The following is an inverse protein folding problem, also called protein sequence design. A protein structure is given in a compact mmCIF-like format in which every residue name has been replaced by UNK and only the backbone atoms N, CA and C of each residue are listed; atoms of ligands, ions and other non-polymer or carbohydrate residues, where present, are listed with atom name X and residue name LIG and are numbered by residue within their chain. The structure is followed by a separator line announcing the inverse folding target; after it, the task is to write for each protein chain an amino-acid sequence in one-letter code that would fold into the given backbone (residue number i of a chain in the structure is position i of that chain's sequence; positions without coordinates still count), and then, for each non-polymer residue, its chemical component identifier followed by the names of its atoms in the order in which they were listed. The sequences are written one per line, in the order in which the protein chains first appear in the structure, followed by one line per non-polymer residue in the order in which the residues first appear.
data_IF_767820242090
#
_entry.id   IF_767820242090
#
_cell.length_a   1.000
_cell.length_b   1.000
_cell.length_c   1.000
_cell.angle_alpha   90.00
_cell.angle_beta   90.00
_cell.angle_gamma   90.00
#
_symmetry.space_group_name_H-M   'P 1'
#
loop_
_entity.id
_entity.type
_entity.pdbx_description
1 polymer ?
#
# COMPACT_ATOMS: atom_id res chain seq x y z
N UNK A 1 39.30 -59.36 -10.26
CA UNK A 1 38.05 -58.20 -11.07
C UNK A 1 39.10 -56.90 -10.72
N UNK A 2 39.92 -56.56 -11.93
CA UNK A 2 40.42 -55.29 -12.41
C UNK A 2 40.45 -55.51 -13.73
N UNK A 3 39.66 -54.15 -14.28
CA UNK A 3 39.62 -53.99 -15.16
C UNK A 3 39.22 -51.94 -15.49
N UNK A 4 40.30 -51.57 -16.08
CA UNK A 4 40.73 -50.71 -16.21
C UNK A 4 40.35 -50.37 -18.23
N UNK A 5 39.30 -49.65 -18.55
CA UNK A 5 39.15 -49.66 -19.83
C UNK A 5 38.89 -48.00 -19.84
N UNK A 6 39.31 -47.47 -20.82
CA UNK A 6 38.75 -46.02 -21.04
C UNK A 6 38.31 -45.80 -21.99
N UNK A 7 37.54 -44.50 -21.99
CA UNK A 7 36.78 -44.35 -23.11
C UNK A 7 37.26 -42.60 -23.29
N UNK A 8 37.66 -42.58 -24.55
CA UNK A 8 38.00 -41.43 -25.28
C UNK A 8 36.33 -40.61 -25.78
N UNK A 9 35.82 -39.48 -25.79
CA UNK A 9 34.82 -39.20 -26.27
C UNK A 9 35.67 -37.83 -27.26
N UNK A 10 35.70 -37.50 -28.12
CA UNK A 10 35.88 -36.76 -29.23
C UNK A 10 34.39 -35.73 -29.92
N UNK A 11 34.85 -34.68 -30.51
CA UNK A 11 34.48 -34.20 -31.71
C UNK A 11 33.11 -33.07 -30.95
N UNK A 12 33.33 -31.90 -31.67
CA UNK A 12 32.57 -30.53 -33.02
C UNK A 12 31.26 -30.77 -32.49
N UNK A 13 30.95 -29.17 -32.46
CA UNK A 13 30.44 -28.67 -33.75
C UNK A 13 30.67 -27.32 -33.65
N UNK A 14 31.41 -27.07 -34.94
CA UNK A 14 30.50 -27.22 -36.57
C UNK A 14 29.83 -25.75 -36.42
N UNK A 15 30.28 -24.76 -37.18
CA UNK A 15 30.01 -23.40 -37.72
C UNK A 15 28.48 -23.38 -38.57
N UNK A 16 27.80 -22.07 -38.53
CA UNK A 16 26.72 -22.07 -39.58
C UNK A 16 25.75 -21.09 -38.97
N UNK A 17 24.91 -19.99 -39.46
CA UNK A 17 25.61 -19.17 -40.73
C UNK A 17 24.98 -17.88 -40.34
N UNK A 18 25.96 -17.17 -41.58
CA UNK A 18 25.75 -15.48 -41.24
C UNK A 18 24.87 -15.59 -42.83
N UNK A 19 23.78 -14.50 -42.38
CA UNK A 19 23.10 -13.53 -43.27
C UNK A 19 23.13 -12.47 -42.69
N UNK A 20 24.01 -11.93 -43.79
CA UNK A 20 24.12 -10.25 -43.24
C UNK A 20 22.64 -9.44 -44.24
N UNK A 21 22.25 -8.31 -43.75
CA UNK A 21 21.51 -7.53 -44.63
C UNK A 21 20.43 -7.41 -44.92
N UNK A 22 19.10 -7.02 -44.42
CA UNK A 22 18.98 -5.35 -44.87
C UNK A 22 17.95 -4.52 -44.52
N UNK A 23 18.36 -3.24 -44.41
CA UNK A 23 18.59 -1.79 -43.56
C UNK A 23 16.70 -1.61 -43.67
N UNK A 24 16.79 -0.91 -42.25
CA UNK A 24 16.21 0.22 -41.53
C UNK A 24 15.64 0.31 -40.62
N UNK A 25 16.16 1.42 -39.63
CA UNK A 25 15.36 2.43 -38.89
C UNK A 25 14.49 1.97 -37.81
N UNK A 26 15.65 2.08 -36.73
CA UNK A 26 15.23 2.85 -35.69
C UNK A 26 15.52 2.72 -33.84
N UNK A 27 16.35 3.44 -33.44
CA UNK A 27 16.34 3.69 -32.30
C UNK A 27 15.65 3.92 -31.53
N UNK A 28 15.03 2.87 -30.81
CA UNK A 28 13.67 2.94 -29.47
C UNK A 28 14.57 2.02 -28.73
N UNK A 29 15.65 2.19 -28.21
CA UNK A 29 16.05 1.99 -26.44
C UNK A 29 14.45 2.03 -25.79
N UNK A 30 13.91 0.84 -25.52
CA UNK A 30 12.94 0.77 -24.69
C UNK A 30 13.64 0.90 -23.22
N UNK A 31 13.89 2.09 -22.56
CA UNK A 31 14.09 2.49 -21.35
C UNK A 31 12.91 1.62 -20.45
N UNK A 32 13.51 0.90 -19.62
CA UNK A 32 13.01 0.12 -18.27
C UNK A 32 11.74 1.34 -18.16
N UNK A 33 10.49 1.68 -18.72
CA UNK A 33 9.60 2.40 -18.32
C UNK A 33 9.61 2.07 -16.83
N UNK A 34 9.65 2.46 -15.59
CA UNK A 34 9.13 2.37 -14.46
C UNK A 34 6.95 2.18 -14.59
N UNK A 35 6.91 0.46 -14.97
CA UNK A 35 5.71 0.68 -15.16
C UNK A 35 5.52 0.76 -13.81
N UNK A 36 4.75 1.69 -13.41
CA UNK A 36 4.01 2.10 -11.84
C UNK A 36 2.80 1.05 -12.14
N UNK A 37 2.76 0.04 -11.74
CA UNK A 37 1.94 -1.07 -11.88
C UNK A 37 0.45 -0.62 -11.13
N UNK A 38 -0.52 0.05 -11.63
CA UNK A 38 -1.66 -0.11 -10.90
C UNK A 38 -1.83 -0.74 -10.00
N UNK A 39 -2.41 -0.86 -9.04
CA UNK A 39 -2.61 -1.93 -7.90
C UNK A 39 -3.63 -2.80 -8.36
N UNK A 40 -3.64 -3.80 -8.94
CA UNK A 40 -4.87 -4.45 -8.33
C UNK A 40 -6.08 -4.75 -7.28
N UNK A 41 -7.32 -4.66 -7.32
CA UNK A 41 -8.12 -4.73 -5.77
C UNK A 41 -7.13 -6.33 -5.13
N UNK A 42 -7.29 -7.44 -6.00
CA UNK A 42 -6.60 -8.54 -5.78
C UNK A 42 -5.00 -8.01 -4.56
N UNK A 43 -4.40 -7.24 -4.86
CA UNK A 43 -3.05 -6.87 -4.41
C UNK A 43 -3.25 -6.13 -3.71
N UNK A 44 -3.91 -4.88 -3.57
CA UNK A 44 -4.78 -4.45 -2.15
C UNK A 44 -5.21 -5.19 -1.29
N UNK A 45 -6.00 -6.61 -1.28
CA UNK A 45 -6.73 -7.07 -0.77
C UNK A 45 -5.43 -8.00 -0.12
N UNK A 46 -4.47 -8.44 -0.69
CA UNK A 46 -3.84 -8.99 -0.56
C UNK A 46 -3.00 -8.33 0.60
N UNK A 47 -2.90 -7.33 0.56
CA UNK A 47 -1.72 -6.37 0.88
C UNK A 47 -2.51 -5.95 2.86
N UNK A 48 -3.77 -6.12 2.67
CA UNK A 48 -4.32 -5.73 4.35
C UNK A 48 -4.53 -7.17 4.36
N UNK A 49 -4.72 -8.01 4.31
CA UNK A 49 -4.48 -9.53 4.74
C UNK A 49 -3.57 -9.66 5.56
N UNK A 50 -2.11 -9.59 4.74
CA UNK A 50 -1.07 -9.75 5.03
C UNK A 50 -0.64 -9.27 6.12
N UNK A 51 -1.27 -7.45 6.38
CA UNK A 51 -1.25 -6.64 7.73
C UNK A 51 -2.00 -7.09 8.58
N UNK A 52 -3.03 -7.83 8.31
CA UNK A 52 -3.90 -8.28 9.55
C UNK A 52 -3.37 -9.32 10.34
N UNK A 53 -2.53 -10.46 9.70
CA UNK A 53 -1.74 -11.46 9.66
C UNK A 53 -0.58 -10.90 10.61
N UNK A 54 0.42 -10.33 10.18
CA UNK A 54 1.14 -9.66 10.92
C UNK A 54 1.10 -8.63 12.40
N UNK A 55 -0.34 -8.12 12.16
CA UNK A 55 -0.68 -7.28 13.50
C UNK A 55 -1.37 -8.25 14.14
N UNK A 56 -1.74 -9.57 13.73
CA UNK A 56 -2.11 -10.59 15.03
C UNK A 56 -0.89 -11.11 15.56
N UNK A 57 0.40 -11.76 14.82
CA UNK A 57 1.66 -11.77 15.50
C UNK A 57 2.02 -10.90 16.47
N UNK A 58 1.82 -9.60 16.19
CA UNK A 58 2.31 -8.20 17.14
C UNK A 58 1.55 -8.56 18.40
N UNK A 59 0.29 -8.69 18.32
CA UNK A 59 -0.60 -9.39 19.18
C UNK A 59 -0.20 -10.20 20.55
N UNK A 60 0.20 -11.07 19.65
CA UNK A 60 0.61 -12.36 20.94
C UNK A 60 1.93 -12.51 21.45
N UNK A 61 2.73 -11.08 21.09
CA UNK A 61 3.91 -10.59 21.60
C UNK A 61 3.44 -10.14 23.25
N UNK A 62 4.18 -10.67 23.99
CA UNK A 62 3.56 -10.60 25.74
C UNK A 62 4.04 -9.16 25.90
N UNK A 63 5.31 -8.86 25.25
CA UNK A 63 6.10 -7.35 25.63
C UNK A 63 5.29 -5.85 24.78
N UNK A 64 4.33 -6.34 24.24
CA UNK A 64 2.99 -5.36 23.39
C UNK A 64 2.22 -4.86 24.10
N UNK A 65 2.08 -5.51 25.68
CA UNK A 65 0.20 -5.11 26.43
C UNK A 65 0.22 -3.91 26.14
N UNK A 66 1.08 -3.16 26.40
CA UNK A 66 0.42 -1.68 26.28
C UNK A 66 -0.26 -0.72 24.89
N UNK A 67 0.28 -2.07 23.59
CA UNK A 67 -0.03 -0.89 22.66
C UNK A 67 -1.09 -2.13 22.01
N UNK A 68 -1.74 -3.49 23.17
CA UNK A 68 -2.08 -4.43 22.41
C UNK A 68 -3.63 -3.60 21.74
N UNK A 69 -4.35 -2.71 22.49
CA UNK A 69 -5.79 -2.04 21.73
C UNK A 69 -5.53 -1.11 20.70
N UNK A 70 -4.13 -0.77 20.54
CA UNK A 70 -4.12 -0.17 19.44
C UNK A 70 -4.34 -1.21 17.86
N UNK A 71 -3.19 -2.38 18.10
CA UNK A 71 -3.25 -3.10 17.25
C UNK A 71 -4.23 -4.12 16.69
N UNK A 72 -5.37 -4.36 18.13
CA UNK A 72 -6.16 -4.79 18.02
C UNK A 72 -7.80 -3.61 17.11
N UNK A 73 -7.53 -2.25 17.24
CA UNK A 73 -7.84 -1.20 16.72
C UNK A 73 -7.84 -1.43 15.35
N UNK A 74 -6.19 -1.34 14.73
CA UNK A 74 -5.94 -1.62 13.70
C UNK A 74 -6.19 -2.67 12.61
N UNK A 75 -6.08 -4.12 13.55
CA UNK A 75 -7.11 -4.83 12.66
C UNK A 75 -8.59 -5.05 12.45
N UNK A 76 -9.50 -4.00 13.10
CA UNK A 76 -10.69 -3.82 13.35
C UNK A 76 -10.98 -2.68 11.85
N UNK A 77 -10.24 -2.30 11.83
CA UNK A 77 -9.92 -1.00 10.86
C UNK A 77 -9.89 -1.49 8.95
N UNK A 78 -8.68 -2.43 9.09
CA UNK A 78 -8.21 -3.59 8.11
C UNK A 78 -9.36 -4.04 7.65
N UNK A 79 -10.23 -4.71 8.77
CA UNK A 79 -11.31 -5.71 8.07
C UNK A 79 -12.44 -4.62 7.66
N UNK A 80 -12.86 -3.89 8.29
CA UNK A 80 -13.51 -2.73 7.46
C UNK A 80 -12.81 -2.54 6.30
N UNK A 81 -12.16 -2.19 5.80
CA UNK A 81 -11.21 -1.34 4.04
C UNK A 81 -11.55 -2.79 3.54
N UNK A 82 -11.83 -4.34 3.97
CA UNK A 82 -11.74 -5.55 3.06
C UNK A 82 -12.99 -5.53 2.40
N UNK A 83 -13.82 -4.75 3.73
CA UNK A 83 -15.25 -4.84 3.14
C UNK A 83 -15.67 -3.53 1.64
N UNK A 84 -15.18 -2.99 1.58
CA UNK A 84 -15.00 -2.03 0.59
C UNK A 84 -14.14 -2.03 -0.42
N UNK A 85 -15.62 -2.31 -1.48
CA UNK A 85 -14.92 -2.16 -3.13
C UNK A 85 -14.40 -1.15 -3.82
N UNK A 86 -13.07 -1.10 -4.06
CA UNK A 86 -12.60 0.29 -4.74
C UNK A 86 -12.00 0.41 -6.21
N UNK A 87 -12.58 1.03 -6.84
CA UNK A 87 -12.76 1.24 -8.44
C UNK A 87 -11.08 1.34 -8.80
N UNK A 88 -10.59 1.54 -9.85
CA UNK A 88 -9.53 1.46 -10.21
C UNK A 88 -8.91 2.54 -10.19
N UNK A 89 -9.77 3.95 -10.16
CA UNK A 89 -9.06 5.30 -10.11
C UNK A 89 -8.73 5.15 -8.22
N UNK A 90 -9.48 4.85 -7.67
CA UNK A 90 -9.26 4.67 -6.23
C UNK A 90 -8.01 4.31 -5.85
N UNK A 91 -8.08 2.90 -6.09
CA UNK A 91 -6.79 1.94 -6.16
C UNK A 91 -5.60 2.55 -6.39
N UNK A 92 -5.77 3.48 -7.78
CA UNK A 92 -4.81 4.37 -8.47
C UNK A 92 -4.28 5.66 -6.93
N UNK A 93 -5.41 5.81 -6.48
CA UNK A 93 -4.90 6.59 -5.03
C UNK A 93 -3.66 6.38 -3.96
N UNK A 94 -4.51 5.52 -3.75
CA UNK A 94 -3.77 4.31 -2.57
C UNK A 94 -2.64 3.36 -2.76
N UNK A 95 -2.16 3.53 -4.21
CA UNK A 95 -1.10 2.82 -4.65
C UNK A 95 -0.09 2.84 -3.99
N UNK A 96 0.80 4.28 -4.01
CA UNK A 96 1.75 4.63 -2.78
C UNK A 96 1.60 3.82 -1.85
N UNK A 97 0.66 4.29 -0.43
CA UNK A 97 -0.03 3.85 0.94
C UNK A 97 0.31 1.87 1.06
N UNK A 98 -0.48 1.44 -0.45
CA UNK A 98 0.09 0.01 -0.67
C UNK A 98 1.09 -0.76 -0.96
N UNK A 99 1.89 -0.06 -1.71
CA UNK A 99 3.58 0.06 -1.80
C UNK A 99 3.97 -0.14 -0.24
N UNK A 100 4.11 0.89 0.16
CA UNK A 100 4.53 1.17 1.67
C UNK A 100 4.22 0.22 2.69
N UNK A 101 3.03 0.07 3.10
CA UNK A 101 2.19 -1.33 3.52
C UNK A 101 2.96 -2.46 3.28
N UNK A 102 3.09 -2.84 2.12
CA UNK A 102 3.85 -3.72 1.99
C UNK A 102 5.46 -4.02 2.14
N UNK A 103 5.91 -3.16 2.18
CA UNK A 103 6.95 -3.21 2.36
C UNK A 103 7.26 -3.43 3.81
N UNK A 104 6.71 -2.51 4.80
CA UNK A 104 6.42 -2.43 6.52
C UNK A 104 6.43 -4.01 6.38
N UNK A 105 5.38 -4.84 6.05
CA UNK A 105 5.23 -6.04 6.43
C UNK A 105 6.41 -7.08 5.59
N UNK A 106 6.96 -7.11 4.57
CA UNK A 106 7.93 -7.73 4.45
C UNK A 106 9.01 -7.27 5.21
N UNK A 107 9.43 -6.37 5.90
CA UNK A 107 10.77 -6.15 6.57
C UNK A 107 10.07 -7.05 7.79
N UNK A 108 8.74 -7.07 8.61
CA UNK A 108 8.66 -8.00 9.73
C UNK A 108 8.72 -9.12 9.25
N UNK A 109 8.15 -9.71 8.54
CA UNK A 109 8.39 -11.16 7.60
C UNK A 109 9.52 -11.75 7.43
N UNK A 110 10.42 -10.73 7.50
CA UNK A 110 11.82 -11.19 6.78
C UNK A 110 13.03 -11.64 7.87
N UNK A 111 12.16 -11.28 9.05
CA UNK A 111 12.92 -11.01 10.41
C UNK A 111 14.08 -10.04 10.32
N UNK A 112 13.99 -9.26 9.62
CA UNK A 112 14.70 -8.43 9.44
C UNK A 112 14.34 -7.21 10.27
N UNK A 113 13.27 -7.23 11.41
CA UNK A 113 12.45 -6.34 12.32
C UNK A 113 13.56 -6.86 13.15
N UNK A 114 14.16 -5.82 14.14
CA UNK A 114 14.62 -6.31 15.67
C UNK A 114 13.81 -6.46 16.71
N UNK A 115 12.26 -6.30 15.91
CA UNK A 115 10.71 -6.44 16.80
C UNK A 115 11.29 -5.48 18.25
N UNK A 116 12.16 -4.94 18.81
CA UNK A 116 11.67 -3.69 19.06
C UNK A 116 11.13 -2.72 19.98
N UNK A 117 9.97 -3.64 20.38
CA UNK A 117 8.66 -2.17 20.98
C UNK A 117 9.55 -1.11 21.71
N UNK A 118 9.42 0.03 20.99
CA UNK A 118 9.41 0.90 21.13
C UNK A 118 8.05 1.55 22.32
N UNK A 119 7.91 2.26 23.41
CA UNK A 119 6.26 2.52 23.28
C UNK A 119 6.15 3.43 22.28
N UNK A 120 5.02 3.37 21.36
CA UNK A 120 4.01 4.20 20.54
C UNK A 120 4.14 5.53 20.69
N UNK A 121 4.83 6.77 20.53
CA UNK A 121 5.00 7.84 20.99
C UNK A 121 3.40 8.42 20.88
N UNK A 122 3.06 8.13 19.54
CA UNK A 122 1.78 8.81 19.01
C UNK A 122 0.72 7.88 18.84
N UNK A 123 0.49 7.11 20.11
CA UNK A 123 -0.56 6.43 20.02
C UNK A 123 -2.19 6.70 19.47
N UNK A 124 -2.14 8.43 20.64
CA UNK A 124 -3.24 8.73 20.14
C UNK A 124 -3.65 9.43 18.83
N UNK A 125 -2.55 9.79 17.99
CA UNK A 125 -2.76 10.42 16.45
C UNK A 125 -3.19 9.24 16.02
N UNK A 126 -2.78 7.94 15.80
CA UNK A 126 -2.84 6.33 15.26
C UNK A 126 -4.07 5.99 15.16
N UNK A 127 -4.62 5.98 16.73
CA UNK A 127 -6.04 5.77 17.25
C UNK A 127 -7.01 6.47 16.30
N UNK A 128 -7.28 7.60 16.23
CA UNK A 128 -7.85 8.78 16.00
C UNK A 128 -8.05 8.64 14.59
N UNK A 129 -6.57 8.08 13.39
CA UNK A 129 -6.77 7.74 12.03
C UNK A 129 -7.59 6.31 11.69
N UNK A 130 -7.65 5.69 12.94
CA UNK A 130 -7.92 3.91 12.44
C UNK A 130 -9.40 4.28 12.91
N UNK A 131 -10.13 5.25 13.61
CA UNK A 131 -11.17 5.34 14.37
C UNK A 131 -12.08 6.00 12.68
N UNK A 132 -11.59 6.28 12.00
CA UNK A 132 -11.66 6.93 10.62
C UNK A 132 -12.90 7.69 10.48
N UNK A 133 -13.15 8.79 12.07
CA UNK A 133 -13.97 9.40 12.05
C UNK A 133 -13.41 10.87 12.36
N UNK A 134 -12.41 11.36 11.59
CA UNK A 134 -11.33 12.67 12.49
C UNK A 134 -12.24 13.89 10.97
N UNK A 135 -13.38 14.08 11.62
CA UNK A 135 -14.05 15.60 11.62
C UNK A 135 -13.96 16.06 10.20
N UNK A 136 -15.38 15.82 9.40
CA UNK A 136 -15.94 17.49 9.07
C UNK A 136 -14.87 18.25 8.59
N UNK A 137 -14.54 18.53 7.11
CA UNK A 137 -13.93 19.36 6.95
C UNK A 137 -14.70 20.84 6.29
N UNK A 138 -15.92 20.83 6.92
CA UNK A 138 -16.40 21.68 6.94
C UNK A 138 -15.98 22.98 8.54
N UNK A 139 -14.52 23.35 8.07
CA UNK A 139 -14.17 24.24 8.44
C UNK A 139 -14.64 25.33 7.81
N UNK A 140 -15.66 25.79 8.23
CA UNK A 140 -16.49 27.06 7.71
C UNK A 140 -15.88 27.75 8.67
N UNK A 141 -14.75 28.51 9.20
CA UNK A 141 -14.60 29.31 9.56
C UNK A 141 -13.82 30.53 9.24
N UNK A 142 -14.93 30.54 8.47
CA UNK A 142 -14.90 32.31 7.91
C UNK A 142 -16.26 32.81 8.47
N UNK A 143 -16.04 33.38 9.72
CA UNK A 143 -16.94 33.94 10.62
C UNK A 143 -16.81 35.60 9.68
N UNK A 144 -17.03 35.49 8.68
CA UNK A 144 -17.32 36.90 7.60
C UNK A 144 -19.10 37.21 8.45
N UNK A 145 -18.58 38.30 10.10
CA UNK A 145 -19.47 39.34 10.52
C UNK A 145 -18.99 40.06 9.46
N UNK A 146 -20.45 40.92 8.75
CA UNK A 146 -21.25 41.84 7.72
C UNK A 146 -21.28 41.74 6.49
N UNK A 147 -22.28 41.70 6.83
CA UNK A 147 -23.27 42.55 5.14
C UNK A 147 -23.50 42.17 4.59
N UNK A 148 -24.85 42.40 3.95
CA UNK A 148 -26.22 42.62 2.92
C UNK A 148 -26.32 41.98 1.76
N UNK A 149 -27.24 42.15 1.72
CA UNK A 149 -28.30 42.19 0.30
C UNK A 149 -27.83 40.95 -0.84
N UNK A 150 -29.72 40.39 -0.92
CA UNK A 150 -30.21 40.26 -2.29
C UNK A 150 -29.68 39.57 -3.16
N UNK A 151 -30.21 38.48 -3.59
CA UNK A 151 -31.23 38.30 -4.66
C UNK A 151 -30.73 36.88 -4.89
N UNK A 152 -32.11 36.09 -5.87
CA UNK A 152 -32.57 35.13 -6.79
C UNK A 152 -30.89 35.00 -7.21
N UNK A 153 -31.02 33.41 -7.16
CA UNK A 153 -30.50 32.65 -8.65
C UNK A 153 -30.39 31.07 -8.60
N UNK A 154 -31.30 30.39 -9.43
CA UNK A 154 -31.38 28.63 -9.65
C UNK A 154 -29.78 28.08 -10.01
N UNK A 155 -29.40 27.37 -9.29
CA UNK A 155 -28.26 26.01 -9.70
C UNK A 155 -28.98 25.01 -9.13
N UNK A 156 -29.38 24.07 -9.82
CA UNK A 156 -29.64 22.61 -9.55
C UNK A 156 -28.18 22.09 -9.35
N UNK A 157 -28.77 20.83 -8.09
CA UNK A 157 -27.97 19.72 -7.64
C UNK A 157 -27.06 19.03 -8.83
N UNK A 158 -25.73 19.30 -8.19
CA UNK A 158 -24.75 17.92 -8.07
C UNK A 158 -23.39 17.92 -7.98
N UNK A 159 -23.53 17.95 -6.49
CA UNK A 159 -22.44 17.70 -5.38
C UNK A 159 -21.93 16.83 -4.51
N UNK A 160 -23.12 15.91 -4.42
CA UNK A 160 -22.53 14.97 -3.44
C UNK A 160 -21.86 13.61 -3.23
N UNK A 161 -21.54 13.88 -4.68
CA UNK A 161 -21.01 12.33 -4.77
C UNK A 161 -19.84 12.25 -5.17
N UNK A 162 -19.29 13.53 -5.24
CA UNK A 162 -17.35 13.42 -4.83
C UNK A 162 -16.82 13.80 -3.58
N UNK A 163 -17.87 14.41 -2.81
CA UNK A 163 -17.05 14.03 -1.47
C UNK A 163 -17.39 13.01 -0.89
N UNK A 164 -18.50 12.09 -0.94
CA UNK A 164 -18.14 10.66 -0.23
C UNK A 164 -17.27 9.72 -0.50
N UNK A 165 -17.07 9.80 -2.39
CA UNK A 165 -15.60 9.24 -2.77
C UNK A 165 -14.25 9.61 -2.44
N UNK A 166 -13.97 11.46 -2.54
CA UNK A 166 -13.08 11.61 -1.79
C UNK A 166 -12.93 11.07 -0.17
N UNK A 167 -13.79 11.50 0.42
CA UNK A 167 -13.51 10.81 2.15
C UNK A 167 -13.11 9.49 2.28
N UNK A 168 -13.96 8.73 1.80
CA UNK A 168 -13.52 7.26 1.82
C UNK A 168 -12.14 6.81 1.55
N UNK A 169 -11.42 7.26 0.18
CA UNK A 169 -10.29 7.25 -0.11
C UNK A 169 -9.43 8.28 0.53
N UNK A 170 -9.66 9.14 1.21
CA UNK A 170 -8.74 9.84 2.45
C UNK A 170 -8.87 8.68 3.71
N UNK A 171 -10.30 8.34 4.46
CA UNK A 171 -10.19 7.21 5.32
C UNK A 171 -9.25 6.03 5.12
N UNK A 172 -9.14 5.24 4.06
CA UNK A 172 -8.57 4.35 3.58
C UNK A 172 -7.33 4.63 3.65
N UNK A 173 -6.59 5.69 2.97
CA UNK A 173 -5.66 6.34 2.91
C UNK A 173 -4.77 6.09 4.72
N UNK A 174 -5.23 7.13 5.34
CA UNK A 174 -5.23 7.11 6.84
C UNK A 174 -5.31 5.82 7.14
N UNK A 175 -5.68 5.15 7.28
CA UNK A 175 -5.61 3.30 8.04
C UNK A 175 -4.66 3.03 7.28
N UNK A 176 -4.35 2.68 6.39
CA UNK A 176 -3.26 1.89 5.51
C UNK A 176 -2.13 2.75 6.23
N UNK A 177 -1.59 4.37 6.35
CA UNK A 177 -0.86 4.52 6.61
C UNK A 177 -0.22 4.87 7.85
N UNK A 178 -1.71 4.54 8.91
CA UNK A 178 -1.23 4.47 10.12
C UNK A 178 -1.30 2.87 10.90
N UNK A 179 -1.48 2.41 10.02
CA UNK A 179 -1.30 0.41 9.98
C UNK A 179 0.61 0.67 9.65
N UNK A 180 0.59 1.27 8.57
CA UNK A 180 2.21 0.84 7.86
C UNK A 180 3.26 1.49 8.76
N UNK A 181 2.64 2.19 9.87
CA UNK A 181 3.67 3.30 11.03
C UNK A 181 3.32 2.31 12.51
N UNK A 182 2.39 2.03 12.60
CA UNK A 182 2.24 0.75 13.79
C UNK A 182 3.33 -0.33 13.07
N UNK A 183 3.26 -0.76 11.78
CA UNK A 183 4.50 -1.85 11.84
C UNK A 183 6.02 -1.73 12.02
N UNK A 184 6.21 -0.24 11.34
CA UNK A 184 7.42 -0.08 11.59
C UNK A 184 8.03 0.13 12.86
N UNK A 185 7.18 1.11 13.52
CA UNK A 185 7.79 1.40 15.11
C UNK A 185 7.64 0.29 15.92
N UNK A 186 7.25 -0.72 15.60
CA UNK A 186 7.64 -2.18 16.28
C UNK A 186 8.71 -2.75 15.77
N UNK A 187 9.53 -2.51 14.33
CA UNK A 187 10.78 -2.92 13.51
C UNK A 187 11.73 -2.15 14.21
N UNK A 188 11.59 -0.53 14.73
CA UNK A 188 12.63 0.32 14.78
C UNK A 188 13.48 -0.31 16.39
#
# INVERSE_FOLDING_TARGET
MLLFVGIALSLSCALGQRTDSDDTNESTTRRPTTRSTVPTLRNFQNAIRNSIETLNEMVEVERNRRNLNLYRKAVGALETLQEIDFNRNELQQLSDSIRRLNAANALYNSNRCDQTSGEINDYDSLSNDLDGNSTNDNNNGDSNDDDDDDDDDDDDDDNNNNNNTSSRITRAKRIVDAVREIIDDFCD
#
